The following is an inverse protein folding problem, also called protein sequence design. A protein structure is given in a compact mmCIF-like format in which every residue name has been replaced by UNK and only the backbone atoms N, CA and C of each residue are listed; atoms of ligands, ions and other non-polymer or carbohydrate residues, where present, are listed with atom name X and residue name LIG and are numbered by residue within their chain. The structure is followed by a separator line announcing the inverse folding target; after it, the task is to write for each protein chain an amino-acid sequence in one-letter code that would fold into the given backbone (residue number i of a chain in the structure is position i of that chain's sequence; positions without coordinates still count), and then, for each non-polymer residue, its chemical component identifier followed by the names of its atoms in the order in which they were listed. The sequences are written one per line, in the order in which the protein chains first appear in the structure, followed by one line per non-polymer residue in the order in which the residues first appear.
data_IF_850412725193
#
_entry.id   IF_850412725193
#
_cell.length_a   1.000
_cell.length_b   1.000
_cell.length_c   1.000
_cell.angle_alpha   90.00
_cell.angle_beta   90.00
_cell.angle_gamma   90.00
#
_symmetry.space_group_name_H-M   'P 1'
#
loop_
_entity.id
_entity.type
_entity.pdbx_description
1 polymer ?
#
# COMPACT_ATOMS: atom_id res chain seq x y z
N UNK A 1 -33.75 -32.67 18.58
CA UNK A 1 -33.46 -31.53 18.92
C UNK A 1 -32.24 -31.60 18.79
N UNK A 2 -31.42 -32.28 20.09
CA UNK A 2 -29.71 -32.10 19.65
C UNK A 2 -29.42 -32.01 18.29
N UNK A 3 -29.55 -32.81 17.24
CA UNK A 3 -28.86 -32.83 16.10
C UNK A 3 -29.30 -31.51 15.21
N UNK A 4 -30.10 -30.56 15.43
CA UNK A 4 -30.44 -29.72 14.44
C UNK A 4 -29.53 -28.31 15.23
N UNK A 5 -29.46 -28.45 16.46
CA UNK A 5 -28.72 -27.49 17.19
C UNK A 5 -27.29 -27.99 17.14
N UNK A 6 -26.41 -29.03 17.10
CA UNK A 6 -25.60 -29.78 16.44
C UNK A 6 -25.10 -28.89 15.12
N UNK A 7 -25.81 -29.45 14.15
CA UNK A 7 -25.84 -28.69 12.66
C UNK A 7 -26.19 -27.10 12.53
N UNK A 8 -27.01 -26.20 13.56
CA UNK A 8 -26.78 -25.14 13.83
C UNK A 8 -25.40 -24.43 14.36
N UNK A 9 -24.74 -25.74 15.08
CA UNK A 9 -23.91 -24.82 15.75
C UNK A 9 -22.04 -24.80 14.64
N UNK A 10 -22.57 -25.25 13.76
CA UNK A 10 -21.20 -26.21 12.97
C UNK A 10 -21.37 -24.79 11.49
N UNK A 11 -23.07 -25.08 11.28
CA UNK A 11 -22.89 -23.63 10.22
C UNK A 11 -22.36 -21.89 10.77
N UNK A 12 -22.88 -22.09 12.20
CA UNK A 12 -22.10 -20.73 13.11
C UNK A 12 -20.93 -20.76 12.62
N UNK A 13 -20.10 -21.57 13.13
CA UNK A 13 -18.60 -21.94 13.28
C UNK A 13 -17.95 -22.02 12.22
N UNK A 14 -18.69 -22.31 11.10
CA UNK A 14 -18.10 -22.59 9.53
C UNK A 14 -18.38 -21.36 9.07
N UNK A 15 -19.28 -20.25 9.36
CA UNK A 15 -19.67 -18.76 8.79
C UNK A 15 -18.81 -17.70 9.48
N UNK A 16 -18.33 -18.16 10.83
CA UNK A 16 -16.93 -17.04 11.71
C UNK A 16 -16.07 -17.84 10.93
N UNK A 17 -15.70 -18.65 11.02
CA UNK A 17 -14.33 -19.48 10.24
C UNK A 17 -14.14 -18.51 8.90
N UNK A 18 -14.98 -18.60 7.85
CA UNK A 18 -15.13 -18.61 6.52
C UNK A 18 -15.09 -16.48 6.71
N UNK A 19 -15.83 -15.81 7.67
CA UNK A 19 -15.49 -14.69 7.91
C UNK A 19 -14.27 -14.33 8.07
N UNK A 20 -13.71 -14.90 9.38
CA UNK A 20 -12.38 -14.66 9.67
C UNK A 20 -11.37 -15.27 8.67
N UNK A 21 -11.25 -15.90 7.99
CA UNK A 21 -10.46 -16.03 6.71
C UNK A 21 -10.46 -15.13 5.71
N UNK A 22 -11.53 -14.99 5.36
CA UNK A 22 -11.54 -13.38 4.33
C UNK A 22 -11.39 -12.13 5.48
N UNK A 23 -10.75 -11.84 6.82
CA UNK A 23 -10.62 -10.56 7.04
C UNK A 23 -8.83 -10.67 7.72
N UNK A 24 -8.15 -11.91 7.56
CA UNK A 24 -7.54 -11.94 7.91
C UNK A 24 -6.39 -12.82 7.32
N UNK A 25 -6.86 -13.47 5.89
CA UNK A 25 -5.86 -14.56 5.64
C UNK A 25 -5.75 -13.85 4.00
N UNK A 26 -4.75 -12.80 4.05
CA UNK A 26 -3.50 -12.15 3.14
C UNK A 26 -3.85 -13.40 1.45
N UNK A 27 -5.18 -13.27 0.72
CA UNK A 27 -5.25 -13.80 -0.30
C UNK A 27 -4.34 -13.34 -1.77
N UNK A 28 -3.19 -14.19 -1.61
CA UNK A 28 -2.13 -14.04 -2.36
C UNK A 28 -2.18 -14.78 -3.77
N UNK A 29 -2.07 -14.04 -5.24
CA UNK A 29 -2.36 -14.73 -6.73
C UNK A 29 -1.29 -14.17 -7.30
N UNK A 30 -1.15 -15.16 -8.22
CA UNK A 30 -0.57 -14.38 -9.58
C UNK A 30 -1.42 -14.25 -10.05
N UNK A 31 -1.27 -12.62 -11.33
CA UNK A 31 -1.96 -12.69 -12.73
C UNK A 31 -1.67 -12.68 -13.68
N UNK A 32 -1.43 -13.58 -14.77
CA UNK A 32 -0.53 -13.84 -15.94
C UNK A 32 -1.25 -12.87 -17.51
N UNK A 33 -2.13 -11.92 -17.32
CA UNK A 33 -2.86 -11.71 -18.09
C UNK A 33 -2.11 -9.71 -17.79
N UNK A 34 -2.85 -8.70 -18.72
CA UNK A 34 -3.04 -7.09 -18.37
C UNK A 34 -3.82 -7.42 -16.98
N UNK A 35 -3.48 -6.40 -15.96
CA UNK A 35 -4.15 -5.96 -15.05
C UNK A 35 -4.82 -4.56 -15.54
N UNK A 36 -5.96 -4.20 -16.32
CA UNK A 36 -6.57 -3.31 -16.28
C UNK A 36 -7.49 -3.25 -15.44
N UNK A 37 -8.06 -1.52 -15.62
CA UNK A 37 -8.67 -0.70 -14.33
C UNK A 37 -9.85 -1.51 -14.01
N UNK A 38 -10.85 -2.34 -15.00
CA UNK A 38 -12.26 -3.09 -14.40
C UNK A 38 -11.94 -4.14 -13.66
N UNK A 39 -10.38 -5.68 -14.12
CA UNK A 39 -9.86 -6.19 -13.12
C UNK A 39 -9.69 -5.90 -11.92
N UNK A 40 -8.32 -4.38 -11.88
CA UNK A 40 -8.99 -4.02 -10.50
C UNK A 40 -9.68 -3.90 -9.52
N UNK A 41 -10.89 -3.03 -10.22
CA UNK A 41 -12.12 -3.12 -9.49
C UNK A 41 -12.62 -4.33 -9.05
N UNK A 42 -12.77 -5.18 -9.92
CA UNK A 42 -13.48 -6.72 -10.13
C UNK A 42 -12.96 -7.45 -9.24
N UNK A 43 -11.40 -7.49 -9.01
CA UNK A 43 -10.68 -7.93 -7.42
C UNK A 43 -10.96 -7.26 -6.04
N UNK A 44 -10.78 -6.17 -6.24
CA UNK A 44 -10.97 -5.01 -5.17
C UNK A 44 -12.40 -5.32 -4.37
N UNK A 45 -13.86 -5.42 -4.85
CA UNK A 45 -14.84 -5.63 -4.99
C UNK A 45 -15.25 -7.62 -4.20
N UNK A 46 -13.88 -8.08 -4.71
CA UNK A 46 -14.17 -9.63 -4.65
C UNK A 46 -13.58 -9.94 -3.30
N UNK A 47 -12.69 -9.54 -3.04
CA UNK A 47 -11.78 -9.20 -1.89
C UNK A 47 -12.34 -7.88 -0.63
N UNK A 48 -13.69 -7.53 -0.93
CA UNK A 48 -13.97 -6.60 -0.17
C UNK A 48 -13.33 -5.19 0.68
N UNK A 49 -11.93 -5.03 -0.33
CA UNK A 49 -10.98 -3.75 0.29
C UNK A 49 -9.77 -3.57 -1.17
N UNK A 50 -8.92 -2.48 -0.59
CA UNK A 50 -7.95 -1.96 -1.74
C UNK A 50 -6.88 -3.15 -2.07
N UNK A 51 -6.78 -3.82 -3.50
CA UNK A 51 -5.52 -4.53 -3.76
C UNK A 51 -4.18 -4.15 -3.75
N UNK A 52 -3.12 -4.92 -3.57
CA UNK A 52 -1.75 -4.54 -3.42
C UNK A 52 -1.15 -5.21 -4.74
N UNK A 53 -0.72 -4.60 -5.39
CA UNK A 53 -0.39 -4.83 -6.88
C UNK A 53 1.34 -4.59 -6.70
N UNK A 54 1.97 -5.71 -7.05
CA UNK A 54 3.24 -5.59 -6.91
C UNK A 54 3.86 -5.86 -8.15
N UNK A 55 4.76 -4.38 -8.83
CA UNK A 55 5.14 -4.79 -9.53
C UNK A 55 6.51 -5.63 -9.93
N UNK A 56 6.37 -6.46 -10.70
CA UNK A 56 7.90 -7.18 -11.39
C UNK A 56 9.27 -6.11 -11.58
N UNK A 57 9.88 -6.31 -10.39
CA UNK A 57 11.61 -5.83 -10.69
C UNK A 57 12.25 -6.76 -10.93
N UNK A 58 13.33 -6.72 -12.36
CA UNK A 58 14.30 -7.28 -12.71
C UNK A 58 15.46 -7.39 -11.70
N UNK A 59 15.65 -8.44 -11.15
CA UNK A 59 17.38 -8.14 -10.46
C UNK A 59 16.78 -8.23 -9.24
N UNK A 60 16.27 -6.99 -8.57
CA UNK A 60 15.55 -7.41 -6.68
C UNK A 60 15.07 -8.76 -6.59
N UNK A 61 15.68 -9.22 -5.81
CA UNK A 61 14.94 -10.25 -5.07
C UNK A 61 14.33 -9.78 -3.91
N UNK A 62 13.22 -9.69 -3.36
CA UNK A 62 12.02 -9.41 -2.13
C UNK A 62 12.72 -9.82 -1.00
N UNK A 63 13.12 -8.39 -0.44
CA UNK A 63 13.94 -8.77 1.04
C UNK A 63 12.68 -9.28 1.72
N UNK A 64 13.02 -10.20 2.81
CA UNK A 64 12.22 -11.25 3.85
C UNK A 64 10.87 -10.39 4.27
N UNK A 65 9.63 -11.40 4.57
CA UNK A 65 8.44 -11.07 5.20
C UNK A 65 8.71 -9.92 6.09
N UNK A 66 8.00 -9.05 5.40
CA UNK A 66 7.64 -8.12 6.62
C UNK A 66 6.22 -8.47 6.89
N UNK A 67 6.35 -8.96 8.09
CA UNK A 67 5.34 -9.61 9.19
C UNK A 67 4.70 -8.42 9.34
N UNK A 68 3.44 -7.64 9.37
CA UNK A 68 3.07 -6.67 9.76
C UNK A 68 3.71 -5.81 9.97
N UNK A 69 4.19 -4.35 9.53
CA UNK A 69 4.65 -3.24 9.68
C UNK A 69 4.16 -2.69 11.28
N UNK A 70 4.00 -2.80 12.59
CA UNK A 70 3.54 -2.08 13.42
C UNK A 70 3.71 -0.84 13.38
N UNK A 71 2.14 -0.01 13.65
CA UNK A 71 2.10 1.20 14.06
C UNK A 71 3.09 1.96 14.67
N UNK A 72 3.58 1.79 15.67
CA UNK A 72 4.56 2.33 16.48
C UNK A 72 5.94 2.37 15.72
N UNK A 73 5.89 1.36 14.96
CA UNK A 73 7.66 1.68 14.18
C UNK A 73 7.19 2.38 12.89
N UNK A 74 6.30 2.92 12.57
CA UNK A 74 6.01 3.89 11.17
C UNK A 74 6.67 5.06 11.86
N UNK A 75 7.86 5.86 11.07
CA UNK A 75 8.60 7.12 11.42
C UNK A 75 8.13 8.48 10.93
N UNK A 76 7.14 8.30 9.52
CA UNK A 76 6.18 9.05 8.70
C UNK A 76 5.27 8.82 8.39
N UNK A 77 4.36 9.95 8.30
CA UNK A 77 2.77 9.21 7.75
C UNK A 77 2.70 10.73 7.04
N UNK A 78 2.09 10.37 5.63
CA UNK A 78 1.94 11.27 4.62
C UNK A 78 0.35 11.11 4.65
N UNK A 79 -0.15 12.30 4.93
CA UNK A 79 -1.94 12.87 4.45
C UNK A 79 -2.11 13.36 3.17
N UNK A 80 -2.33 12.76 1.78
CA UNK A 80 -2.63 13.35 0.92
C UNK A 80 -3.51 13.33 0.50
N UNK A 81 -4.14 14.66 0.30
CA UNK A 81 -5.56 14.93 -0.23
C UNK A 81 -5.40 14.72 -1.36
N UNK A 82 -6.30 13.44 -2.22
CA UNK A 82 -6.54 13.29 -3.68
C UNK A 82 -6.97 14.13 -4.46
N UNK A 83 -7.20 15.16 -4.22
CA UNK A 83 -6.88 16.46 -5.09
C UNK A 83 -5.57 17.18 -5.43
N UNK A 84 -4.94 17.34 -4.16
CA UNK A 84 -3.29 17.26 -4.51
C UNK A 84 -2.66 16.96 -5.64
N UNK A 85 -3.23 15.47 -5.81
CA UNK A 85 -2.52 14.63 -6.17
C UNK A 85 -2.34 14.77 -8.34
N UNK A 86 -2.98 15.93 -8.51
CA UNK A 86 -3.15 16.69 -10.07
C UNK A 86 -3.00 15.46 -11.16
N UNK A 87 -1.42 15.12 -11.17
CA UNK A 87 -0.84 13.91 -11.82
C UNK A 87 -0.30 13.45 -11.03
N UNK A 88 0.85 13.70 -10.49
CA UNK A 88 2.39 13.45 -9.71
C UNK A 88 2.11 14.16 -8.76
N UNK A 89 2.40 13.68 -7.48
CA UNK A 89 2.96 13.96 -5.81
C UNK A 89 4.68 14.00 -5.64
N UNK A 90 5.11 14.54 -5.38
CA UNK A 90 6.96 14.33 -4.76
C UNK A 90 6.59 14.28 -3.52
N UNK A 91 7.48 13.23 -2.86
CA UNK A 91 7.46 13.00 -1.30
C UNK A 91 9.27 12.88 -1.38
N UNK A 92 9.34 13.64 -0.29
CA UNK A 92 10.83 13.24 0.13
C UNK A 92 11.44 12.22 1.22
N UNK A 93 12.02 10.86 1.33
CA UNK A 93 12.03 10.04 2.43
C UNK A 93 13.11 10.10 2.81
N UNK A 94 13.22 9.33 3.90
CA UNK A 94 15.26 8.85 4.18
C UNK A 94 15.33 7.34 3.88
N UNK A 95 16.20 6.85 3.90
CA UNK A 95 16.66 5.74 3.46
C UNK A 95 16.00 4.88 4.78
N UNK A 96 15.83 3.78 4.40
CA UNK A 96 15.31 2.59 5.25
C UNK A 96 13.87 2.94 5.90
N UNK A 97 13.70 4.33 5.89
CA UNK A 97 12.46 5.00 6.23
C UNK A 97 11.32 4.03 6.43
N UNK A 98 10.59 3.59 7.57
CA UNK A 98 8.94 3.05 7.43
C UNK A 98 8.43 4.33 7.43
N UNK A 99 7.42 4.34 5.79
CA UNK A 99 6.46 5.55 6.04
C UNK A 99 5.58 4.89 5.33
N UNK A 100 4.31 5.61 6.06
CA UNK A 100 2.68 5.32 5.87
C UNK A 100 2.56 6.58 4.63
N UNK A 101 1.29 6.09 3.61
CA UNK A 101 0.79 7.01 2.83
C UNK A 101 -0.66 6.67 3.56
N UNK A 102 -1.25 7.76 3.44
CA UNK A 102 -2.95 7.86 4.11
C UNK A 102 -3.53 9.10 2.63
N UNK A 103 -4.30 8.63 1.74
CA UNK A 103 -5.28 9.20 1.09
C UNK A 103 -6.60 9.60 1.39
N UNK A 104 -7.48 10.85 1.23
CA UNK A 104 -8.57 10.87 2.25
C UNK A 104 -9.88 10.13 0.83
N UNK A 105 -9.52 9.72 0.48
CA UNK A 105 -10.78 8.61 -0.59
C UNK A 105 -10.13 6.99 -0.57
N UNK A 106 -11.27 6.10 -0.85
CA UNK A 106 -10.76 4.87 -1.09
C UNK A 106 -10.35 4.15 -1.81
N UNK A 107 -9.17 3.65 -1.96
CA UNK A 107 -8.33 2.88 -3.09
C UNK A 107 -9.25 1.61 -3.69
N UNK A 108 -8.64 1.58 -4.66
CA UNK A 108 -9.13 0.17 -5.45
C UNK A 108 -7.87 -0.06 -5.70
N UNK A 109 -6.49 0.47 -5.68
CA UNK A 109 -5.36 -0.32 -5.97
C UNK A 109 -4.50 0.33 -5.42
N UNK A 110 -3.27 -0.31 -5.02
CA UNK A 110 -1.63 0.89 -4.49
C UNK A 110 -0.77 -0.61 -5.41
N UNK A 111 -0.50 -0.21 -6.50
CA UNK A 111 0.73 -0.56 -7.11
C UNK A 111 2.35 0.13 -7.28
N UNK A 112 3.14 -0.89 -6.32
CA UNK A 112 4.46 -0.52 -5.83
C UNK A 112 5.33 -1.58 -6.46
N UNK A 113 6.64 -0.84 -6.30
CA UNK A 113 7.74 -2.09 -6.55
C UNK A 113 8.47 -2.78 -5.22
N UNK A 114 8.18 -1.72 -3.84
CA UNK A 114 8.83 -2.05 -3.04
C UNK A 114 7.82 -3.13 -2.17
N UNK A 115 8.20 -3.48 -1.05
CA UNK A 115 7.17 -4.49 -0.24
C UNK A 115 6.70 -3.87 0.82
N UNK A 116 4.78 -3.75 0.96
CA UNK A 116 4.06 -2.79 1.15
C UNK A 116 2.99 -3.26 1.93
N UNK A 117 2.11 -2.63 2.67
CA UNK A 117 1.30 -3.60 3.50
C UNK A 117 -0.30 -2.28 3.92
N UNK A 118 -0.99 -3.02 3.03
CA UNK A 118 -2.35 -2.32 3.21
C UNK A 118 -2.54 -2.39 4.70
N UNK A 119 -2.77 -0.84 5.08
CA UNK A 119 -3.06 -0.58 6.73
C UNK A 119 -4.62 -0.51 7.31
N UNK A 120 -5.12 0.05 5.68
CA UNK A 120 -6.68 0.51 5.95
C UNK A 120 -7.11 0.31 4.27
N UNK A 121 -8.50 0.96 3.94
CA UNK A 121 -8.91 0.99 2.56
C UNK A 121 -8.44 2.46 1.89
N UNK A 122 -7.48 3.43 2.63
CA UNK A 122 -6.84 4.37 1.73
C UNK A 122 -5.41 4.60 2.37
N UNK A 123 -4.90 3.42 3.44
CA UNK A 123 -3.59 3.73 3.87
C UNK A 123 -2.52 2.53 3.72
N UNK A 124 -1.56 2.94 3.03
CA UNK A 124 -0.29 1.90 2.25
C UNK A 124 0.90 2.23 3.63
N UNK A 125 1.27 1.39 4.25
CA UNK A 125 3.01 1.39 4.81
C UNK A 125 3.79 0.76 4.31
N UNK A 126 5.34 1.00 3.98
CA UNK A 126 6.07 0.46 3.30
C UNK A 126 8.01 1.18 4.07
N UNK A 127 8.52 0.05 3.27
CA UNK A 127 9.68 0.59 4.17
C UNK A 127 10.85 0.95 2.27
N UNK A 128 11.27 2.32 2.67
CA UNK A 128 11.98 3.04 1.55
C UNK A 128 13.19 2.28 1.68
N UNK A 129 13.39 1.85 -0.06
CA UNK A 129 14.92 1.31 -0.46
C UNK A 129 16.00 1.98 0.37
N UNK A 130 17.44 1.10 0.47
CA UNK A 130 18.39 1.82 1.38
C UNK A 130 19.25 2.68 0.03
N UNK A 131 18.98 2.42 -1.26
CA UNK A 131 19.54 2.99 -2.41
C UNK A 131 19.05 4.38 -2.83
N UNK A 132 19.67 4.69 -3.25
CA UNK A 132 19.37 6.46 -4.12
C UNK A 132 18.39 6.13 -4.85
N UNK A 133 17.28 6.84 -5.13
CA UNK A 133 16.56 6.83 -6.54
C UNK A 133 15.11 7.16 -6.30
N UNK A 134 14.35 7.27 -7.27
CA UNK A 134 13.22 7.17 -7.53
C UNK A 134 12.24 6.04 -7.50
N UNK A 135 11.29 6.05 -6.60
CA UNK A 135 10.07 4.63 -6.60
C UNK A 135 9.08 5.48 -6.86
N UNK A 136 8.15 5.23 -7.87
CA UNK A 136 6.94 5.38 -8.22
C UNK A 136 5.43 4.24 -7.34
N UNK A 137 5.17 5.08 -6.64
CA UNK A 137 3.41 4.38 -6.60
C UNK A 137 2.42 4.67 -7.30
N UNK A 138 1.97 4.44 -8.06
CA UNK A 138 0.61 4.24 -8.40
C UNK A 138 -0.61 4.09 -7.33
N UNK A 139 -1.37 4.94 -7.96
CA UNK A 139 -2.69 5.07 -7.02
C UNK A 139 -3.88 5.06 -7.44
N UNK A 140 -4.50 3.67 -7.58
CA UNK A 140 -6.15 3.85 -8.34
C UNK A 140 -7.34 4.07 -7.42
N UNK A 141 -7.94 5.00 -7.82
CA UNK A 141 -9.59 5.09 -7.26
C UNK A 141 -10.28 4.58 -8.08
N UNK A 142 -11.87 4.43 -7.41
CA UNK A 142 -12.88 4.30 -8.07
C UNK A 142 -13.57 5.61 -8.68
N UNK A 143 -14.08 4.90 -10.12
CA UNK A 143 -14.40 5.49 -10.78
C UNK A 143 -13.21 6.53 -11.77
N UNK A 144 -12.11 6.27 -11.49
CA UNK A 144 -11.30 6.94 -12.30
C UNK A 144 -10.10 5.67 -13.02
N UNK A 145 -9.98 5.93 -14.10
CA UNK A 145 -9.02 4.62 -15.23
C UNK A 145 -7.94 5.05 -14.96
N UNK A 146 -7.12 5.90 -15.08
CA UNK A 146 -5.77 6.27 -15.24
C UNK A 146 -5.99 6.59 -13.50
N UNK A 147 -5.05 5.85 -12.98
CA UNK A 147 -3.63 5.95 -12.10
C UNK A 147 -3.35 7.37 -11.52
N UNK A 148 -2.96 7.49 -10.31
CA UNK A 148 -2.41 8.93 -10.05
C UNK A 148 -0.77 8.22 -9.48
N UNK A 149 0.36 9.39 -9.60
CA UNK A 149 1.52 9.23 -9.29
C UNK A 149 1.75 9.95 -7.80
N UNK A 150 2.45 8.64 -7.12
CA UNK A 150 3.43 9.83 -6.15
C UNK A 150 4.33 9.03 -5.89
N UNK A 151 5.37 9.54 -6.40
CA UNK A 151 6.95 9.91 -6.58
C UNK A 151 7.89 9.78 -5.41
N UNK A 152 8.36 8.71 -4.77
CA UNK A 152 9.53 9.13 -3.71
C UNK A 152 11.07 9.21 -4.06
N UNK A 153 11.60 10.20 -3.55
CA UNK A 153 12.99 10.28 -3.45
C UNK A 153 13.71 10.48 -1.97
N UNK A 154 15.01 9.52 -2.33
CA UNK A 154 15.44 9.82 -1.51
C UNK A 154 17.10 10.15 -1.75
N UNK A 155 17.37 11.15 -1.91
CA UNK A 155 18.98 12.14 -1.31
C UNK A 155 19.73 12.06 -0.46
N UNK A 156 20.83 12.06 -0.41
CA UNK A 156 21.51 12.25 0.65
C UNK A 156 22.11 13.85 0.92
N UNK A 157 21.82 14.33 0.06
CA UNK A 157 22.25 15.91 0.26
C UNK A 157 21.14 16.87 0.63
N UNK A 158 20.52 16.38 1.95
CA UNK A 158 20.10 17.53 2.72
C UNK A 158 21.38 18.46 2.95
N UNK A 159 21.74 19.09 1.83
CA UNK A 159 22.67 20.68 2.34
C UNK A 159 21.87 21.38 3.10
N UNK A 160 22.81 21.38 4.61
CA UNK A 160 22.46 22.34 5.64
C UNK A 160 23.33 23.42 5.07
N UNK A 161 22.55 24.45 4.49
CA UNK A 161 23.31 25.79 3.80
C UNK A 161 23.09 26.53 5.11
N UNK A 162 24.41 26.74 6.04
CA UNK A 162 24.92 27.64 6.80
C UNK A 162 24.94 29.02 5.97
N UNK A 163 23.77 30.01 5.56
CA UNK A 163 24.04 31.24 5.05
C UNK A 163 25.25 32.18 6.21
N UNK A 164 26.10 32.11 6.36
CA UNK A 164 27.05 32.95 6.58
C UNK A 164 27.34 33.97 6.34
N UNK A 165 26.28 35.13 6.38
CA UNK A 165 26.64 37.07 5.85
C UNK A 165 27.79 37.42 6.45
N UNK A 166 28.70 37.38 5.39
CA UNK A 166 29.86 38.02 5.50
C UNK A 166 29.10 39.59 4.85
N UNK A 167 29.11 40.78 6.86
CA UNK A 167 29.34 41.90 6.74
C UNK A 167 30.08 42.07 5.80
N UNK A 168 29.98 43.32 4.41
CA UNK A 168 31.23 44.14 4.07
C UNK A 168 30.70 45.36 4.04
#
# INVERSE_FOLDING_TARGET
MKKILLFLTICVALANAQFYYDKHGECRGAYKDSLDYATLVGLAKRFHGPILVKKPVEGVKPRKNLEKIPESKIQRTFEVNRDSLRKELWLEVEKNEIVKICVDAPVVAWEISLKAIISSDSCLAFQTPTLIGVETLRVHFYKEYMPYYINFYNDIYSYDISLETTNY
#
